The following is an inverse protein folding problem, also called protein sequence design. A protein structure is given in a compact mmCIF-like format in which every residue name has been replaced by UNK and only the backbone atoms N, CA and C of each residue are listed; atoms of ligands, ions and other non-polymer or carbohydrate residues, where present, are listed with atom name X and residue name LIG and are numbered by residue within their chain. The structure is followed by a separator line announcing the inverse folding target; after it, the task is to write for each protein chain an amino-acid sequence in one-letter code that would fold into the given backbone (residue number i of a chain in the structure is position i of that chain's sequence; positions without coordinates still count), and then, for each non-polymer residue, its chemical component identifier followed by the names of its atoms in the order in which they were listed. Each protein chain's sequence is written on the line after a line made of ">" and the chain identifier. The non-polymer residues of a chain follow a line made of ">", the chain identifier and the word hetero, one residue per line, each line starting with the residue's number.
data_IF_068682240227
#
_entry.id   IF_068682240227
#
_cell.length_a   1.000
_cell.length_b   1.000
_cell.length_c   1.000
_cell.angle_alpha   90.00
_cell.angle_beta   90.00
_cell.angle_gamma   90.00
#
_symmetry.space_group_name_H-M   'P 1'
#
loop_
_entity.id
_entity.type
_entity.pdbx_description
1 polymer ?
#
# COMPACT_ATOMS: atom_id res chain seq x y z
N UNK A 1 -17.77 -7.46 -25.31
CA UNK A 1 -16.81 -6.99 -25.06
C UNK A 1 -17.15 -5.89 -24.16
N UNK A 2 -16.70 -5.70 -22.65
CA UNK A 2 -15.44 -6.69 -22.35
C UNK A 2 -15.06 -6.54 -20.86
N UNK A 3 -15.77 -8.06 -20.41
CA UNK A 3 -15.21 -8.37 -19.20
C UNK A 3 -13.72 -8.88 -18.78
N UNK A 4 -13.25 -7.47 -18.52
CA UNK A 4 -12.44 -7.65 -17.82
C UNK A 4 -12.21 -6.74 -16.81
N UNK A 5 -11.72 -7.40 -15.94
CA UNK A 5 -10.76 -7.07 -14.24
C UNK A 5 -9.97 -5.79 -14.31
N UNK A 6 -9.87 -5.10 -13.50
CA UNK A 6 -9.32 -3.67 -13.32
C UNK A 6 -7.86 -4.09 -13.96
N UNK A 7 -7.11 -5.60 -12.94
CA UNK A 7 -6.48 -6.10 -12.91
C UNK A 7 -5.20 -5.79 -14.57
N UNK A 8 -6.74 -6.60 -15.03
CA UNK A 8 -6.01 -7.47 -16.57
C UNK A 8 -5.92 -5.86 -17.19
N UNK A 9 -6.27 -4.63 -17.03
CA UNK A 9 -5.99 -3.44 -17.67
C UNK A 9 -4.97 -2.64 -17.33
N UNK A 10 -4.03 -2.89 -16.10
CA UNK A 10 -2.98 -2.60 -15.63
C UNK A 10 -1.77 -3.64 -16.11
N UNK A 11 -2.03 -5.27 -16.10
CA UNK A 11 -0.86 -5.62 -16.97
C UNK A 11 -0.98 -5.15 -18.80
N UNK A 12 -2.44 -4.83 -19.85
CA UNK A 12 -2.24 -4.50 -20.44
C UNK A 12 -1.34 -3.04 -20.71
N UNK A 13 -1.38 -2.37 -20.26
CA UNK A 13 -0.67 -0.81 -20.11
C UNK A 13 0.68 -1.31 -19.59
N UNK A 14 0.95 -1.84 -18.98
CA UNK A 14 2.28 -2.61 -18.36
C UNK A 14 3.21 -2.99 -19.62
N UNK A 15 2.57 -3.71 -20.01
CA UNK A 15 2.86 -4.45 -21.41
C UNK A 15 3.02 -3.46 -22.36
N UNK A 16 2.12 -2.62 -22.62
CA UNK A 16 2.40 -1.44 -23.80
C UNK A 16 2.91 -0.28 -23.65
N UNK A 17 3.65 -0.32 -22.21
CA UNK A 17 4.90 0.73 -21.76
C UNK A 17 6.27 0.14 -21.59
N UNK A 18 6.21 -1.19 -21.53
CA UNK A 18 7.18 -2.13 -21.54
C UNK A 18 7.97 -1.46 -20.22
N UNK A 19 6.80 -1.86 -19.00
CA UNK A 19 7.14 -1.98 -17.67
C UNK A 19 7.62 -2.95 -17.62
N UNK A 20 8.76 -3.12 -16.86
CA UNK A 20 8.87 -4.75 -16.42
C UNK A 20 8.31 -5.02 -14.95
N UNK A 21 8.19 -6.31 -14.17
CA UNK A 21 7.71 -7.16 -13.00
C UNK A 21 8.94 -6.30 -12.15
N UNK A 22 10.39 -5.83 -12.31
CA UNK A 22 11.11 -5.39 -11.62
C UNK A 22 10.68 -3.88 -10.87
N UNK A 23 10.48 -3.19 -12.18
CA UNK A 23 10.45 -2.04 -11.76
C UNK A 23 9.07 -1.73 -11.16
N UNK A 24 7.71 -2.42 -11.32
CA UNK A 24 6.91 -2.38 -10.79
C UNK A 24 6.87 -2.74 -8.95
N UNK A 25 7.27 -3.73 -8.85
CA UNK A 25 8.03 -4.02 -7.29
C UNK A 25 9.27 -3.08 -6.73
N UNK A 26 9.92 -2.55 -7.65
CA UNK A 26 10.27 -1.19 -7.07
C UNK A 26 9.93 -0.01 -6.56
N UNK A 27 9.06 0.13 -7.63
CA UNK A 27 7.87 1.06 -6.95
C UNK A 27 6.58 0.85 -5.83
N UNK A 28 6.47 -0.36 -5.87
CA UNK A 28 5.83 -0.79 -4.81
C UNK A 28 6.81 -0.67 -3.29
N UNK A 29 7.50 -1.38 -3.56
CA UNK A 29 8.19 -0.73 -2.03
C UNK A 29 9.34 0.56 -1.76
N UNK A 30 9.66 1.02 -2.62
CA UNK A 30 9.32 2.87 -2.77
C UNK A 30 8.18 2.94 -1.82
N UNK A 31 7.26 2.71 -2.38
CA UNK A 31 5.77 3.24 -1.72
C UNK A 31 5.58 3.13 -0.53
N UNK A 32 5.80 2.18 0.05
CA UNK A 32 5.85 1.00 1.40
C UNK A 32 6.71 1.96 2.69
N UNK A 33 8.03 1.98 1.67
CA UNK A 33 8.90 2.81 2.66
C UNK A 33 8.35 4.30 2.61
N UNK A 34 7.92 5.23 1.93
CA UNK A 34 7.97 6.66 1.64
C UNK A 34 6.13 6.65 2.32
N UNK A 35 5.37 5.60 2.91
CA UNK A 35 4.75 6.08 3.71
C UNK A 35 4.71 5.42 5.01
N UNK A 36 5.47 4.23 5.24
CA UNK A 36 6.06 4.36 7.01
C UNK A 36 6.90 5.57 7.06
N UNK A 37 7.63 5.64 6.05
CA UNK A 37 8.82 7.52 7.34
C UNK A 37 7.57 8.36 7.26
N UNK A 38 6.52 8.65 6.30
CA UNK A 38 5.26 9.90 6.57
C UNK A 38 3.98 9.36 7.94
N UNK A 39 4.50 8.55 8.05
CA UNK A 39 3.70 7.90 9.34
C UNK A 39 4.33 7.91 10.82
N UNK A 40 5.60 7.57 10.52
CA UNK A 40 6.28 7.94 11.67
C UNK A 40 7.02 9.13 11.87
N UNK A 41 7.18 10.00 10.50
CA UNK A 41 7.26 11.67 10.95
C UNK A 41 6.04 12.40 11.35
N UNK A 42 4.88 11.66 11.28
CA UNK A 42 3.61 12.24 11.89
C UNK A 42 2.93 13.34 10.88
N UNK A 43 3.54 12.85 9.66
CA UNK A 43 2.66 13.75 8.57
C UNK A 43 1.36 13.48 8.36
N UNK A 44 0.81 12.31 8.84
CA UNK A 44 -0.60 11.80 8.31
C UNK A 44 -1.74 12.10 9.86
N UNK A 45 -0.78 13.10 10.71
CA UNK A 45 -1.66 13.26 12.01
C UNK A 45 -2.82 14.16 12.05
N UNK A 46 -2.52 15.00 10.79
CA UNK A 46 -2.84 16.27 10.70
C UNK A 46 -4.64 15.72 9.78
N UNK A 47 -4.60 15.07 9.00
CA UNK A 47 -5.29 14.73 8.19
C UNK A 47 -6.40 12.87 8.76
N UNK A 48 -5.81 12.08 9.44
CA UNK A 48 -6.60 11.52 9.63
C UNK A 48 -7.43 11.64 10.72
N UNK A 49 -8.50 11.31 11.07
CA UNK A 49 -9.41 11.53 12.20
C UNK A 49 -9.57 9.83 12.61
N UNK A 50 -9.01 9.77 13.71
CA UNK A 50 -8.82 8.79 14.82
C UNK A 50 -10.50 8.26 14.79
N UNK A 51 -10.54 6.85 14.07
CA UNK A 51 -11.71 6.22 14.66
C UNK A 51 -11.54 5.30 15.46
N UNK A 52 -12.65 5.29 16.67
CA UNK A 52 -13.00 4.75 17.93
C UNK A 52 -13.88 3.16 17.59
N UNK A 53 -12.76 1.85 18.23
CA UNK A 53 -13.21 0.56 17.97
C UNK A 53 -13.59 0.39 19.26
N UNK A 54 -14.87 -0.06 19.32
CA UNK A 54 -15.22 -0.02 21.03
C UNK A 54 -15.05 -1.80 21.28
N UNK A 55 -14.91 -2.22 22.05
CA UNK A 55 -15.37 -4.12 22.60
C UNK A 55 -15.64 -4.05 24.01
N UNK A 56 -15.24 -5.38 24.08
CA UNK A 56 -15.82 -5.92 25.75
C UNK A 56 -14.48 -5.39 26.83
N UNK A 57 -13.39 -5.03 26.15
CA UNK A 57 -12.11 -4.95 26.83
C UNK A 57 -12.19 -3.33 26.84
N UNK A 58 -12.32 -2.70 26.29
CA UNK A 58 -12.35 -1.01 26.24
C UNK A 58 -12.38 -0.25 24.85
N UNK A 59 -11.96 0.83 24.39
CA UNK A 59 -11.73 1.64 23.74
C UNK A 59 -10.30 1.33 23.18
N UNK A 60 -10.42 1.23 22.08
CA UNK A 60 -9.24 1.36 20.94
C UNK A 60 -8.82 2.14 20.03
N UNK A 61 -8.23 3.30 20.08
CA UNK A 61 -8.66 4.36 18.68
C UNK A 61 -7.81 3.87 17.59
N UNK A 62 -8.13 3.33 16.28
CA UNK A 62 -6.97 3.17 14.91
C UNK A 62 -6.76 4.96 14.13
N UNK A 63 -5.63 4.90 14.46
CA UNK A 63 -5.45 6.49 13.86
C UNK A 63 -3.89 6.39 12.95
N UNK A 64 -3.70 5.19 12.54
CA UNK A 64 -2.57 4.97 11.41
C UNK A 64 -3.20 3.71 10.52
N UNK A 65 -2.30 4.29 9.34
CA UNK A 65 -2.81 3.34 8.03
C UNK A 65 -2.50 1.74 8.64
N UNK A 66 -3.28 0.94 8.42
CA UNK A 66 -2.95 -0.66 8.67
C UNK A 66 -2.42 -1.26 7.54
N UNK A 67 -2.19 -0.66 6.07
CA UNK A 67 -1.39 -1.60 4.95
C UNK A 67 -0.28 -1.29 4.99
N UNK A 68 0.39 -0.28 5.50
CA UNK A 68 1.75 -0.09 5.40
C UNK A 68 2.73 -0.77 5.79
N UNK A 69 3.51 -1.89 5.16
CA UNK A 69 4.28 -3.11 5.34
C UNK A 69 5.81 -2.31 5.68
N UNK A 70 6.16 -1.99 6.13
CA UNK A 70 7.54 -1.62 6.45
C UNK A 70 8.56 -2.30 6.61
N UNK A 71 8.55 -3.90 6.58
CA UNK A 71 8.80 -5.19 6.24
C UNK A 71 9.42 -5.91 4.83
N UNK A 72 8.53 -4.75 3.82
CA UNK A 72 8.65 -5.36 2.15
C UNK A 72 10.03 -5.41 1.58
N UNK A 73 10.13 -6.04 1.13
CA UNK A 73 11.38 -6.18 0.42
C UNK A 73 11.18 -6.57 -1.31
N UNK A 74 12.05 -6.53 -2.21
CA UNK A 74 12.07 -7.01 -3.30
C UNK A 74 11.92 -8.17 -3.63
N UNK A 75 12.74 -9.75 -2.62
CA UNK A 75 12.26 -10.94 -2.49
C UNK A 75 11.26 -11.23 -2.11
N UNK A 76 10.47 -10.56 -1.30
CA UNK A 76 8.80 -10.93 -0.58
C UNK A 76 7.99 -10.69 -2.11
N UNK A 77 7.99 -9.12 -2.52
CA UNK A 77 7.05 -8.95 -3.76
C UNK A 77 7.48 -9.81 -4.98
N UNK A 78 8.61 -10.06 -5.39
CA UNK A 78 8.81 -11.28 -6.79
C UNK A 78 8.37 -12.38 -6.52
N UNK A 79 7.71 -12.86 -4.96
CA UNK A 79 6.99 -14.24 -4.88
C UNK A 79 5.65 -13.96 -5.16
N UNK A 80 5.08 -12.74 -5.37
CA UNK A 80 3.81 -12.57 -4.98
C UNK A 80 3.23 -13.10 -6.63
#
# INVERSE_FOLDING_TARGET
>A
MTDKLMGNAAEFIADQLEISREEMDEFALSSHQKAFAATEAGKFKAEIVPVALQDKRGTTLMERDEPIRPETTLEALAKL
#
